data_IF_106808619577
#
_entry.id   IF_106808619577
#
_cell.length_a   1.000
_cell.length_b   1.000
_cell.length_c   1.000
_cell.angle_alpha   90.00
_cell.angle_beta   90.00
_cell.angle_gamma   90.00
#
_symmetry.space_group_name_H-M   'P 1'
#
loop_
_entity.id
_entity.type
_entity.pdbx_description
1 polymer ?
#
# COMPACT_ATOMS: atom_id res chain seq x y z
N UNK A 1 -12.62 7.61 -4.59
CA UNK A 1 -13.59 6.70 -3.51
C UNK A 1 -13.17 5.57 -2.73
N UNK A 2 -12.99 4.97 -1.20
CA UNK A 2 -12.07 3.81 -0.82
C UNK A 2 -11.67 2.55 -1.77
N UNK A 3 -10.26 2.69 -1.35
CA UNK A 3 -9.98 0.85 -2.28
C UNK A 3 -9.23 0.23 -1.25
N UNK A 4 -8.95 -1.00 -1.37
CA UNK A 4 -8.51 -2.02 0.12
C UNK A 4 -8.03 -3.16 -0.85
N UNK A 5 -6.98 -2.72 -0.78
CA UNK A 5 -5.60 -3.44 -1.80
C UNK A 5 -5.18 -4.79 -0.68
N UNK A 6 -5.80 -6.31 -0.57
CA UNK A 6 -4.46 -7.22 -0.44
C UNK A 6 -3.46 -7.58 -0.97
N UNK A 7 -2.81 -7.30 0.16
CA UNK A 7 -0.92 -7.52 -0.69
C UNK A 7 -0.07 -6.31 -0.90
N UNK A 8 1.05 -6.59 -0.23
CA UNK A 8 1.97 -5.37 -0.22
C UNK A 8 2.93 -5.74 -1.28
N UNK A 9 2.87 -6.60 -2.84
CA UNK A 9 4.13 -6.82 -3.16
C UNK A 9 4.26 -5.55 -4.31
N UNK A 10 5.12 -6.19 -5.22
CA UNK A 10 5.15 -4.84 -6.56
C UNK A 10 4.08 -4.83 -7.61
N UNK A 11 2.55 -5.30 -7.84
CA UNK A 11 1.62 -5.21 -8.22
C UNK A 11 0.70 -4.36 -7.62
N UNK A 12 0.54 -4.59 -5.95
CA UNK A 12 -0.42 -4.21 -4.91
C UNK A 12 0.29 -2.49 -5.23
N UNK A 13 1.75 -2.14 -4.43
CA UNK A 13 2.19 -0.71 -4.54
C UNK A 13 1.61 -0.23 -5.90
N UNK A 14 1.83 -0.41 -7.08
CA UNK A 14 1.99 0.40 -8.52
C UNK A 14 0.04 0.34 -8.52
N UNK A 15 -0.61 -0.07 -8.05
CA UNK A 15 -1.79 0.11 -8.03
C UNK A 15 -2.19 0.85 -7.19
N UNK A 16 -2.13 1.26 -6.04
CA UNK A 16 -1.99 1.90 -4.71
C UNK A 16 -1.77 3.32 -5.04
N UNK A 17 -0.26 3.58 -5.74
CA UNK A 17 -0.09 4.55 -6.53
C UNK A 17 -0.79 5.52 -7.61
N UNK A 18 -1.41 4.45 -8.54
CA UNK A 18 -2.02 5.20 -9.43
C UNK A 18 -3.68 5.31 -8.76
N UNK A 19 -4.31 4.40 -8.06
CA UNK A 19 -5.34 5.17 -6.94
C UNK A 19 -5.27 6.56 -6.51
N UNK A 20 -3.78 6.33 -5.28
CA UNK A 20 -3.81 7.40 -4.85
C UNK A 20 -3.37 9.20 -5.86
N UNK A 21 -3.15 8.67 -6.66
CA UNK A 21 -2.73 9.99 -8.11
C UNK A 21 -4.33 10.14 -8.39
N UNK A 22 -5.01 9.35 -8.57
CA UNK A 22 -6.29 9.86 -9.29
C UNK A 22 -7.51 10.09 -8.40
N UNK A 23 -6.84 10.53 -7.09
CA UNK A 23 -7.44 11.00 -5.28
C UNK A 23 -8.05 10.19 -4.73
N UNK A 24 -8.06 8.77 -5.00
CA UNK A 24 -9.21 7.56 -4.44
C UNK A 24 -8.19 7.22 -2.45
N UNK A 25 -9.04 7.49 -1.95
CA UNK A 25 -8.50 7.35 -0.48
C UNK A 25 -8.09 5.18 -0.65
N UNK A 26 -6.53 5.21 -0.23
CA UNK A 26 -6.24 3.73 -0.11
C UNK A 26 -5.94 2.70 0.98
N UNK A 27 -6.38 2.02 1.32
CA UNK A 27 -5.77 1.30 2.13
C UNK A 27 -4.75 -0.01 1.72
N UNK A 28 -3.85 -0.19 2.66
CA UNK A 28 -2.65 -1.97 1.70
C UNK A 28 -2.41 -2.61 3.00
N UNK A 29 -3.03 -3.43 2.86
CA UNK A 29 -2.31 -5.03 3.62
C UNK A 29 -1.66 -5.58 3.26
N UNK A 30 -0.65 -6.39 3.89
CA UNK A 30 0.36 -7.79 3.87
C UNK A 30 0.36 -8.31 5.49
N UNK A 31 0.47 -9.68 5.03
CA UNK A 31 0.59 -10.84 6.44
C UNK A 31 1.84 -10.47 6.56
N UNK A 32 2.60 -9.82 6.16
CA UNK A 32 4.49 -10.02 6.82
C UNK A 32 4.27 -9.07 7.75
N UNK A 33 3.40 -7.94 8.23
CA UNK A 33 3.44 -7.39 9.61
C UNK A 33 3.50 -6.05 8.94
N UNK A 34 3.51 -4.75 9.95
CA UNK A 34 3.63 -3.72 9.42
C UNK A 34 5.09 -3.10 8.94
N UNK A 35 6.22 -3.86 9.33
CA UNK A 35 7.51 -3.52 9.19
C UNK A 35 7.94 -3.40 7.84
N UNK A 36 7.17 -4.73 7.25
CA UNK A 36 7.66 -4.81 5.77
C UNK A 36 6.94 -3.76 5.07
N UNK A 37 6.25 -2.77 5.26
CA UNK A 37 5.78 -2.04 4.62
C UNK A 37 6.55 -1.16 4.31
N UNK A 38 7.73 -0.62 5.15
CA UNK A 38 8.29 0.47 5.51
C UNK A 38 9.69 -0.24 5.18
N UNK A 39 10.42 0.55 4.25
CA UNK A 39 11.51 0.48 3.78
C UNK A 39 12.74 1.58 4.53
N UNK A 40 12.25 2.43 5.19
CA UNK A 40 13.38 3.02 6.00
C UNK A 40 13.34 2.54 7.85
N UNK A 41 13.48 2.33 8.52
CA UNK A 41 13.33 2.11 9.76
C UNK A 41 13.05 3.43 10.35
N UNK A 42 11.89 3.68 11.25
CA UNK A 42 11.73 4.71 11.49
C UNK A 42 13.07 4.84 12.85
N UNK A 43 13.92 6.16 12.61
CA UNK A 43 14.91 6.32 13.83
C UNK A 43 14.22 7.65 14.83
#
# INVERSE_FOLDING_TARGET
>A
MKIGIIGAGVVGRALAKLAVNAGHEVMVSNSRGPRSMFSLPYS
#
